data_IF_228457890904
#
_entry.id   IF_228457890904
#
_cell.length_a   1.000
_cell.length_b   1.000
_cell.length_c   1.000
_cell.angle_alpha   90.00
_cell.angle_beta   90.00
_cell.angle_gamma   90.00
#
_symmetry.space_group_name_H-M   'P 1'
#
loop_
_entity.id
_entity.type
_entity.pdbx_description
1 polymer ?
#
# COMPACT_ATOMS: atom_id res chain seq x y z
N UNK A 1 2.18 2.58 -28.46
CA UNK A 1 2.84 2.07 -27.96
C UNK A 1 2.90 1.58 -26.71
N UNK A 2 3.36 0.38 -26.59
CA UNK A 2 3.29 -0.30 -24.96
C UNK A 2 4.12 0.52 -24.40
N UNK A 3 4.56 1.64 -24.55
CA UNK A 3 5.27 2.01 -23.26
C UNK A 3 3.99 2.80 -22.73
N UNK A 4 3.09 3.34 -23.28
CA UNK A 4 1.96 3.45 -22.58
C UNK A 4 1.87 2.99 -21.28
N UNK A 5 1.40 1.79 -21.63
CA UNK A 5 0.61 0.91 -20.75
C UNK A 5 1.37 0.54 -19.06
N UNK A 6 2.83 1.33 -19.44
CA UNK A 6 3.52 0.62 -18.53
C UNK A 6 3.62 1.88 -17.45
N UNK A 7 3.38 1.79 -16.29
CA UNK A 7 3.35 2.67 -15.09
C UNK A 7 4.63 3.29 -15.12
N UNK A 8 4.70 4.47 -14.56
CA UNK A 8 5.87 4.98 -14.49
C UNK A 8 6.49 4.39 -13.61
N UNK A 9 7.78 4.91 -13.02
CA UNK A 9 8.28 4.38 -12.05
C UNK A 9 8.28 4.81 -10.86
N UNK A 10 7.57 6.15 -11.09
CA UNK A 10 7.04 6.97 -9.82
C UNK A 10 6.36 6.44 -8.99
N UNK A 11 5.06 5.79 -9.80
CA UNK A 11 4.22 4.98 -9.08
C UNK A 11 4.49 3.31 -8.54
N UNK A 12 5.68 2.89 -9.20
CA UNK A 12 6.02 1.00 -8.37
C UNK A 12 6.99 1.09 -7.70
N UNK A 13 7.48 2.56 -7.49
CA UNK A 13 8.59 2.77 -6.31
C UNK A 13 7.48 2.55 -5.46
N UNK A 14 8.05 2.29 -4.14
CA UNK A 14 7.29 2.21 -2.35
C UNK A 14 7.55 3.26 -2.12
N UNK A 15 6.32 4.11 -1.94
CA UNK A 15 6.52 5.38 -0.80
C UNK A 15 5.87 4.95 0.57
N UNK A 16 6.67 6.30 1.45
CA UNK A 16 6.45 5.97 3.21
C UNK A 16 5.41 6.76 3.36
N UNK A 17 4.11 6.47 3.90
CA UNK A 17 3.60 7.21 4.00
C UNK A 17 3.40 7.50 5.77
N UNK A 18 2.88 8.87 5.99
CA UNK A 18 3.38 9.49 7.48
C UNK A 18 2.86 8.53 8.09
N UNK A 19 3.71 8.97 9.59
CA UNK A 19 2.70 8.06 10.83
C UNK A 19 1.25 8.61 11.04
N UNK A 20 0.87 7.40 11.41
CA UNK A 20 -0.59 7.34 11.50
C UNK A 20 -1.90 8.06 10.67
N UNK A 21 -1.34 8.05 9.24
CA UNK A 21 -2.08 8.64 7.67
C UNK A 21 -2.98 7.98 7.35
N UNK A 22 -2.11 6.37 6.97
CA UNK A 22 -3.40 5.30 6.09
C UNK A 22 -3.41 3.86 7.02
N UNK A 23 -4.42 3.35 7.05
CA UNK A 23 -4.63 2.41 8.31
C UNK A 23 -5.27 1.29 7.05
N UNK A 24 -5.19 0.20 7.14
CA UNK A 24 -5.69 -1.12 6.02
C UNK A 24 -6.42 -1.72 7.27
N UNK A 25 -7.77 -2.34 6.36
CA UNK A 25 -8.54 -3.16 7.21
C UNK A 25 -7.96 -4.39 6.62
N UNK A 26 -7.89 -5.89 6.98
CA UNK A 26 -7.49 -6.60 6.37
C UNK A 26 -8.46 -7.80 6.75
N UNK A 27 -8.20 -9.41 5.81
CA UNK A 27 -8.73 -10.48 6.22
C UNK A 27 -8.24 -11.34 5.56
N UNK A 28 -7.17 -12.59 6.48
CA UNK A 28 -7.07 -13.24 5.79
C UNK A 28 -7.40 -14.47 6.66
N UNK A 29 -8.51 -15.59 5.77
CA UNK A 29 -9.26 -16.54 6.48
C UNK A 29 -9.75 -16.10 7.50
N UNK A 30 -10.09 -16.82 8.69
CA UNK A 30 -10.52 -16.18 9.72
C UNK A 30 -10.06 -14.88 10.84
N UNK A 31 -8.74 -14.31 10.11
CA UNK A 31 -8.38 -13.64 11.18
C UNK A 31 -8.42 -12.16 10.25
N UNK A 32 -9.07 -11.02 11.38
CA UNK A 32 -9.37 -9.84 10.64
C UNK A 32 -8.68 -8.73 11.46
N UNK A 33 -8.01 -7.71 11.25
CA UNK A 33 -7.09 -6.91 11.75
C UNK A 33 -7.21 -5.28 10.57
N UNK A 34 -6.52 -4.52 11.64
CA UNK A 34 -6.78 -3.34 11.23
C UNK A 34 -4.99 -2.83 11.19
N UNK A 35 -4.49 -2.60 10.39
CA UNK A 35 -3.16 -2.19 10.74
C UNK A 35 -2.55 -0.90 9.86
N UNK A 36 -1.25 -0.49 10.55
CA UNK A 36 -0.89 1.11 9.65
C UNK A 36 -0.22 0.69 8.25
N UNK A 37 -0.24 1.18 7.19
CA UNK A 37 0.59 0.65 6.29
C UNK A 37 1.89 2.11 6.41
N UNK A 38 2.94 1.16 6.33
CA UNK A 38 4.24 1.63 6.46
C UNK A 38 4.42 1.96 5.57
N UNK A 39 4.92 1.35 3.59
CA UNK A 39 4.86 2.12 2.79
C UNK A 39 4.01 1.12 1.91
N UNK A 40 3.96 2.24 0.75
CA UNK A 40 2.94 1.76 -0.79
C UNK A 40 3.55 2.23 -1.68
N UNK A 41 2.86 0.95 -2.63
CA UNK A 41 3.22 1.56 -4.24
C UNK A 41 2.10 1.08 -5.09
N UNK A 42 1.92 1.03 -6.49
CA UNK A 42 0.80 0.22 -7.00
C UNK A 42 0.95 -0.86 -7.22
N UNK A 43 1.79 -1.72 -6.57
CA UNK A 43 2.02 -3.16 -6.61
C UNK A 43 1.72 -3.69 -5.47
N UNK A 44 1.73 -2.66 -4.42
CA UNK A 44 1.87 -3.56 -3.33
C UNK A 44 1.59 -2.65 -2.00
N UNK A 45 1.98 -2.95 -0.69
CA UNK A 45 1.89 -2.54 0.33
C UNK A 45 2.95 -3.66 1.95
N UNK A 46 3.06 -2.55 2.85
CA UNK A 46 3.86 -3.50 3.42
C UNK A 46 3.08 -2.72 4.74
N UNK A 47 2.83 -3.38 5.63
CA UNK A 47 1.76 -3.51 7.00
C UNK A 47 2.57 -3.76 8.25
N UNK A 48 2.15 -2.77 9.33
CA UNK A 48 2.56 -3.43 10.77
C UNK A 48 1.85 -4.72 11.29
N UNK A 49 2.40 -5.16 11.58
CA UNK A 49 1.75 -6.28 12.71
C UNK A 49 2.60 -7.03 13.28
N UNK A 50 2.15 -7.47 14.78
CA UNK A 50 3.20 -8.03 15.33
C UNK A 50 2.63 -9.64 15.39
N UNK A 51 1.84 -10.27 14.92
CA UNK A 51 1.65 -11.37 14.62
C UNK A 51 1.24 -11.92 13.09
N UNK A 52 2.56 -11.61 12.26
CA UNK A 52 2.14 -11.65 10.84
C UNK A 52 1.76 -12.77 9.94
N UNK A 53 0.94 -12.82 8.86
CA UNK A 53 0.43 -14.10 8.45
C UNK A 53 1.52 -14.75 7.68
N UNK A 54 1.35 -16.49 7.45
CA UNK A 54 2.20 -17.10 6.29
C UNK A 54 2.31 -16.53 5.22
N UNK A 55 3.67 -16.77 5.07
CA UNK A 55 3.87 -16.09 3.39
C UNK A 55 3.11 -16.87 2.33
N UNK A 56 2.73 -16.69 1.48
CA UNK A 56 1.97 -16.87 0.42
C UNK A 56 0.39 -17.02 0.89
N UNK A 57 0.38 -17.00 2.13
CA UNK A 57 -1.61 -16.37 2.11
C UNK A 57 -2.41 -15.47 1.58
N UNK A 58 -3.26 -15.80 0.89
CA UNK A 58 -4.28 -14.64 0.29
C UNK A 58 -5.14 -13.64 1.43
N UNK A 59 -4.96 -12.51 1.39
CA UNK A 59 -5.69 -11.81 1.97
C UNK A 59 -6.74 -10.75 1.14
N UNK A 60 -7.59 -10.25 1.65
CA UNK A 60 -8.24 -9.28 1.32
C UNK A 60 -8.15 -7.86 1.91
N UNK A 61 -7.82 -6.22 1.08
CA UNK A 61 -7.63 -5.50 2.27
C UNK A 61 -8.39 -4.44 1.59
N UNK A 62 -8.74 -3.41 2.29
CA UNK A 62 -9.78 -2.66 2.15
C UNK A 62 -9.51 -1.45 2.76
N UNK A 63 -8.81 0.17 2.67
CA UNK A 63 -8.79 1.24 3.28
C UNK A 63 -9.22 2.36 2.31
N UNK A 64 -9.69 3.59 3.50
CA UNK A 64 -10.44 4.40 2.59
C UNK A 64 -9.33 5.77 3.05
N UNK A 65 -9.49 6.43 2.43
CA UNK A 65 -8.41 7.24 2.28
C UNK A 65 -9.25 8.92 1.68
N UNK A 66 -8.40 10.04 1.22
CA UNK A 66 -9.43 11.15 1.21
C UNK A 66 -9.58 11.13 -0.80
N UNK A 67 -8.69 9.97 -1.69
CA UNK A 67 -8.84 10.03 -2.70
C UNK A 67 -10.09 8.98 -2.95
N UNK A 68 -10.57 8.51 -1.78
CA UNK A 68 -11.92 7.38 -2.10
C UNK A 68 -11.41 6.18 -1.61
N UNK A 69 -12.19 4.87 -1.95
CA UNK A 69 -12.10 3.78 -1.16
C UNK A 69 -11.18 3.08 -2.67
N UNK A 70 -10.38 2.13 -1.38
CA UNK A 70 -9.16 0.95 -2.21
C UNK A 70 -9.88 -0.07 -1.68
N UNK A 71 -10.04 -1.52 -2.16
CA UNK A 71 -10.15 -2.80 -2.00
C UNK A 71 -9.39 -3.29 -2.72
N UNK A 72 -8.83 -4.77 -2.32
CA UNK A 72 -7.61 -4.53 -3.04
C UNK A 72 -7.69 -6.57 -2.42
N UNK A 73 -7.68 -7.27 -3.33
CA UNK A 73 -6.68 -8.75 -2.99
C UNK A 73 -5.31 -8.99 -3.14
N UNK A 74 -5.09 -9.40 -2.14
CA UNK A 74 -3.52 -9.48 -2.38
C UNK A 74 -2.52 -11.34 -1.16
N UNK A 75 -1.61 -10.94 -1.92
CA UNK A 75 -1.23 -12.06 -1.25
C UNK A 75 0.29 -11.97 -0.52
N UNK A 76 0.50 -12.32 0.66
CA UNK A 76 1.69 -12.21 1.51
C UNK A 76 2.64 -12.59 1.06
N UNK A 77 4.01 -11.90 0.38
CA UNK A 77 5.04 -12.18 -0.51
C UNK A 77 6.55 -12.00 0.79
N UNK A 78 6.37 -11.94 1.78
CA UNK A 78 7.57 -11.44 3.05
C UNK A 78 6.81 -11.37 4.06
N UNK A 79 7.81 -11.65 5.27
CA UNK A 79 7.23 -11.52 6.50
C UNK A 79 8.66 -10.54 7.38
N UNK A 80 8.41 -9.78 7.85
CA UNK A 80 9.21 -9.44 8.82
C UNK A 80 8.98 -9.69 10.65
N UNK A 81 9.39 -10.82 11.02
CA UNK A 81 8.90 -11.05 12.60
C UNK A 81 8.91 -9.64 13.36
N UNK A 82 7.90 -9.77 14.32
CA UNK A 82 7.44 -8.88 15.04
C UNK A 82 7.38 -7.41 14.35
N UNK A 83 7.48 -7.10 13.33
CA UNK A 83 7.25 -6.08 12.35
C UNK A 83 6.68 -5.72 11.72
N UNK A 84 5.68 -7.09 11.04
CA UNK A 84 5.04 -6.34 9.50
C UNK A 84 5.19 -7.27 8.57
N UNK A 85 4.40 -7.37 7.19
CA UNK A 85 4.47 -8.40 6.31
C UNK A 85 3.93 -7.21 5.10
N UNK A 86 5.00 -7.46 4.49
CA UNK A 86 4.56 -7.03 2.32
C UNK A 86 3.55 -7.95 1.80
N UNK A 87 2.93 -7.46 0.98
CA UNK A 87 1.75 -8.10 0.82
C UNK A 87 1.89 -7.55 -0.93
N UNK A 88 1.42 -8.21 -1.79
CA UNK A 88 1.44 -7.71 -3.23
C UNK A 88 0.11 -7.89 -3.66
N UNK A 89 -0.04 -6.74 -4.81
CA UNK A 89 -2.01 -6.65 -5.03
C UNK A 89 -1.75 -7.58 -5.91
N UNK A 90 -3.12 -9.04 -6.08
CA UNK A 90 -3.18 -9.57 -7.18
C UNK A 90 -4.36 -9.08 -7.74
N UNK A 91 -5.54 -8.79 -7.33
CA UNK A 91 -6.66 -7.89 -8.70
C UNK A 91 -6.81 -6.50 -7.73
N UNK A 92 -6.90 -5.24 -8.23
CA UNK A 92 -7.46 -4.09 -7.97
C UNK A 92 -9.12 -3.73 -9.21
N UNK A 93 -10.03 -3.49 -8.75
CA UNK A 93 -10.73 -3.09 -9.99
C UNK A 93 -9.97 -1.73 -10.36
N UNK A 94 -10.42 -1.17 -11.68
CA UNK A 94 -9.88 0.24 -12.40
C UNK A 94 -10.50 1.59 -11.40
N UNK A 95 -11.73 1.35 -10.97
CA UNK A 95 -11.50 2.76 -9.97
C UNK A 95 -11.42 2.32 -8.53
N UNK A 96 -10.98 1.46 -8.01
CA UNK A 96 -9.93 2.03 -6.62
C UNK A 96 -8.81 1.78 -7.43
N UNK A 97 -7.85 1.58 -8.43
CA UNK A 97 -6.84 1.56 -9.36
C UNK A 97 -6.42 3.02 -9.14
N UNK A 98 -7.38 3.87 -9.38
CA UNK A 98 -7.66 5.09 -9.65
C UNK A 98 -6.85 5.44 -8.53
N UNK A 99 -8.06 5.42 -7.76
CA UNK A 99 -7.42 5.84 -6.17
C UNK A 99 -6.25 5.70 -5.21
N UNK A 100 -6.12 4.37 -5.73
CA UNK A 100 -4.27 4.28 -5.63
C UNK A 100 -3.26 4.79 -6.37
N UNK A 101 -3.67 4.95 -7.49
CA UNK A 101 -2.52 5.86 -8.07
C UNK A 101 -2.77 7.59 -7.46
N UNK A 102 -3.43 8.02 -7.40
CA UNK A 102 -3.68 9.38 -7.11
C UNK A 102 -3.20 9.31 -5.38
N UNK A 103 -3.60 8.41 -4.44
CA UNK A 103 -3.19 8.24 -3.36
C UNK A 103 -1.29 8.10 -3.46
N UNK A 104 -0.94 7.00 -4.45
CA UNK A 104 0.43 7.01 -4.67
C UNK A 104 1.32 8.15 -4.53
N UNK A 105 0.68 9.27 -5.69
CA UNK A 105 1.04 10.26 -6.33
C UNK A 105 0.87 11.13 -4.84
N UNK A 106 -0.03 11.45 -4.63
CA UNK A 106 -0.22 12.31 -2.91
C UNK A 106 1.11 11.99 -1.86
N UNK A 107 0.92 10.39 -1.90
CA UNK A 107 2.33 10.35 -1.18
C UNK A 107 3.97 11.18 -1.42
N UNK A 108 3.97 10.67 -2.42
CA UNK A 108 5.56 11.07 -3.14
C UNK A 108 5.37 12.32 -2.93
N UNK A 109 4.14 13.20 -3.54
CA UNK A 109 4.39 14.96 -3.42
C UNK A 109 4.61 15.31 -2.23
N UNK A 110 4.09 14.64 -1.31
CA UNK A 110 4.51 14.79 0.77
C UNK A 110 5.83 14.97 0.97
N UNK A 111 6.16 13.35 0.16
CA UNK A 111 7.45 13.35 0.89
C UNK A 111 8.54 14.46 0.09
N UNK A 112 8.55 15.02 -1.19
CA UNK A 112 9.13 16.16 -1.75
C UNK A 112 8.99 17.15 -1.00
N UNK A 113 7.72 17.79 -0.91
CA UNK A 113 8.15 18.70 -0.15
C UNK A 113 8.66 19.08 1.32
N UNK A 114 8.79 17.61 1.95
CA UNK A 114 9.19 17.49 3.13
C UNK A 114 11.08 17.79 2.95
N UNK A 115 11.09 16.89 2.10
CA UNK A 115 12.75 16.55 1.43
C UNK A 115 13.14 18.56 1.28
N UNK A 116 12.35 19.25 0.50
CA UNK A 116 12.37 20.67 0.05
C UNK A 116 12.65 21.72 1.16
N UNK A 117 11.43 21.03 2.31
CA UNK A 117 11.17 22.23 3.07
C UNK A 117 12.45 22.31 4.31
N UNK A 118 12.99 20.62 4.26
CA UNK A 118 14.43 20.46 4.66
C UNK A 118 15.79 20.99 4.85
N UNK A 119 15.88 21.03 3.19
CA UNK A 119 16.61 21.56 2.88
C UNK A 119 16.85 23.16 3.08
N UNK A 120 17.72 23.95 3.12
CA UNK A 120 17.60 25.27 4.05
C UNK A 120 17.98 26.58 2.01
#
# INVERSE_FOLDING_TARGET
>A
MALISSPSRRLTSRVQSPPGDIWVYWECGKRKDISRVRDISMHGLFIETHKPIAQGSSANLHFLVQEGQIRADAVVRHTAAGQGQGLKFTAVNVEDGRHLASLVTRLRSLFRERTAGATP
#
